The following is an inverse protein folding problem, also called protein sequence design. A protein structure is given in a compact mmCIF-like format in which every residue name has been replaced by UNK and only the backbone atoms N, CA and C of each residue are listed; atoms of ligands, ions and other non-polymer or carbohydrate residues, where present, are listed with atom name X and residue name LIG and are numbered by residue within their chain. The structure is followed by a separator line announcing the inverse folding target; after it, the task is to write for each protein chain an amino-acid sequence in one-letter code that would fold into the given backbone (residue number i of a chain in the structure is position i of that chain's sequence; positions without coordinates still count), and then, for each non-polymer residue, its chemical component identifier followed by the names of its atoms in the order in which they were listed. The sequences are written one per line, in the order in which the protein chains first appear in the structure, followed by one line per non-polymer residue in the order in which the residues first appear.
data_IF_710413733798
#
_entry.id   IF_710413733798
#
_cell.length_a   1.000
_cell.length_b   1.000
_cell.length_c   1.000
_cell.angle_alpha   90.00
_cell.angle_beta   90.00
_cell.angle_gamma   90.00
#
_symmetry.space_group_name_H-M   'P 1'
#
loop_
_entity.id
_entity.type
_entity.pdbx_description
1 polymer ?
#
# COMPACT_ATOMS: atom_id res chain seq x y z
N UNK A 1 -13.92 -17.82 -24.44
CA UNK A 1 -13.41 -17.65 -22.85
C UNK A 1 -12.15 -16.89 -22.64
N UNK A 2 -11.10 -17.07 -22.93
CA UNK A 2 -9.93 -16.24 -23.36
C UNK A 2 -10.32 -14.36 -23.18
N UNK A 3 -10.91 -13.92 -24.24
CA UNK A 3 -11.23 -13.02 -24.56
C UNK A 3 -11.46 -12.28 -23.50
N UNK A 4 -12.87 -12.83 -22.40
CA UNK A 4 -13.46 -11.79 -21.36
C UNK A 4 -12.33 -11.84 -20.52
N UNK A 5 -11.55 -12.61 -19.93
CA UNK A 5 -10.78 -12.12 -19.11
C UNK A 5 -9.23 -11.30 -19.52
N UNK A 6 -9.12 -11.24 -20.64
CA UNK A 6 -8.07 -10.36 -21.50
C UNK A 6 -8.66 -9.22 -21.05
N UNK A 7 -9.97 -8.63 -21.88
CA UNK A 7 -10.12 -7.69 -21.17
C UNK A 7 -10.89 -6.90 -20.24
N UNK A 8 -11.13 -7.74 -19.59
CA UNK A 8 -11.19 -8.02 -18.20
C UNK A 8 -9.40 -7.20 -17.29
N UNK A 9 -8.70 -8.09 -17.24
CA UNK A 9 -7.48 -7.48 -16.79
C UNK A 9 -7.04 -5.80 -17.70
N UNK A 10 -7.00 -5.68 -18.71
CA UNK A 10 -6.76 -4.81 -19.27
C UNK A 10 -7.34 -3.41 -18.84
N UNK A 11 -9.12 -3.80 -18.20
CA UNK A 11 -10.05 -2.87 -17.25
C UNK A 11 -9.39 -2.56 -16.32
N UNK A 12 -8.79 -3.30 -15.47
CA UNK A 12 -8.73 -3.97 -14.35
C UNK A 12 -7.18 -2.73 -14.01
N UNK A 13 -5.86 -2.90 -14.95
CA UNK A 13 -4.91 -1.85 -15.12
C UNK A 13 -5.04 -0.38 -15.24
N UNK A 14 -6.48 -0.38 -16.23
CA UNK A 14 -6.49 0.92 -16.81
C UNK A 14 -7.37 1.64 -15.12
N UNK A 15 -8.22 1.23 -14.48
CA UNK A 15 -8.42 1.45 -13.11
C UNK A 15 -7.24 2.05 -12.11
N UNK A 16 -6.08 0.47 -11.87
CA UNK A 16 -5.24 0.72 -11.43
C UNK A 16 -4.23 1.78 -11.83
N UNK A 17 -3.96 2.30 -12.78
CA UNK A 17 -2.84 3.52 -13.90
C UNK A 17 -3.91 4.66 -13.25
N UNK A 18 -5.24 4.73 -13.34
CA UNK A 18 -5.96 5.62 -12.87
C UNK A 18 -5.99 6.32 -11.60
N UNK A 19 -5.81 5.35 -10.73
CA UNK A 19 -5.82 5.54 -9.13
C UNK A 19 -4.87 6.14 -9.09
N UNK A 20 -3.77 4.92 -9.38
CA UNK A 20 -1.91 5.89 -9.38
C UNK A 20 -2.07 7.15 -9.50
N UNK A 21 -1.96 7.33 -10.68
CA UNK A 21 -2.05 8.91 -11.11
C UNK A 21 -2.30 9.49 -10.63
N UNK A 22 -3.96 9.35 -10.00
CA UNK A 22 -4.63 10.26 -8.92
C UNK A 22 -3.82 10.18 -8.14
N UNK A 23 -3.65 9.56 -7.23
CA UNK A 23 -3.05 9.43 -6.18
C UNK A 23 -1.60 10.23 -5.91
N UNK A 24 -0.87 10.34 -7.38
CA UNK A 24 0.44 10.68 -7.07
C UNK A 24 0.10 12.00 -7.41
N UNK A 25 -0.84 12.67 -7.74
CA UNK A 25 -0.86 14.21 -8.25
C UNK A 25 -1.58 14.81 -7.07
N UNK A 26 -2.65 13.93 -6.17
CA UNK A 26 -2.87 14.51 -5.07
C UNK A 26 -1.61 14.82 -3.81
N UNK A 27 -0.62 13.69 -3.95
CA UNK A 27 0.64 14.03 -3.05
C UNK A 27 1.48 15.34 -2.89
N UNK A 28 1.86 15.05 -5.10
CA UNK A 28 2.46 16.58 -5.58
C UNK A 28 1.49 17.61 -4.99
N UNK A 29 0.28 17.97 -4.84
CA UNK A 29 -0.50 18.99 -4.77
C UNK A 29 0.43 19.45 -3.18
N UNK A 30 0.63 18.82 -2.00
CA UNK A 30 1.12 19.17 -1.02
C UNK A 30 2.86 18.92 -1.22
N UNK A 31 3.09 19.01 -2.11
CA UNK A 31 4.80 18.52 -2.07
C UNK A 31 5.55 17.62 -1.60
N UNK A 32 4.68 16.32 -1.66
CA UNK A 32 5.02 14.98 -1.25
C UNK A 32 5.43 13.89 -2.75
N UNK A 33 6.07 12.94 -2.81
CA UNK A 33 5.76 11.92 -3.75
C UNK A 33 4.36 10.65 -3.01
N UNK A 34 4.06 10.14 -4.13
CA UNK A 34 3.32 9.13 -3.70
C UNK A 34 3.90 8.13 -2.23
N UNK A 35 5.08 7.60 -2.66
CA UNK A 35 5.58 7.02 -1.83
C UNK A 35 5.64 7.41 -0.14
N UNK A 36 5.88 8.74 -0.26
CA UNK A 36 5.58 9.63 1.14
C UNK A 36 4.41 9.61 1.71
N UNK A 37 3.59 9.71 0.60
CA UNK A 37 2.11 10.02 1.03
C UNK A 37 1.57 8.74 1.98
N UNK A 38 2.08 7.58 1.25
CA UNK A 38 1.59 6.15 1.49
C UNK A 38 2.50 5.70 2.86
N UNK A 39 3.24 6.52 2.83
CA UNK A 39 4.51 6.24 4.75
C UNK A 39 3.39 6.87 5.23
N UNK A 40 3.24 7.87 5.18
CA UNK A 40 2.47 8.74 6.52
C UNK A 40 1.06 8.25 6.44
N UNK A 41 0.60 7.49 5.42
CA UNK A 41 -0.59 6.96 5.80
C UNK A 41 -0.93 5.55 7.15
N UNK A 42 0.43 4.95 6.99
CA UNK A 42 0.69 3.55 7.32
C UNK A 42 0.72 4.23 9.08
N UNK A 43 1.55 5.21 8.99
CA UNK A 43 1.94 5.62 10.34
C UNK A 43 0.52 6.61 11.04
N UNK A 44 -0.73 6.76 11.01
CA UNK A 44 -1.95 6.99 10.70
C UNK A 44 -2.57 6.17 12.32
N UNK A 45 -2.05 5.07 12.18
CA UNK A 45 -2.77 4.39 13.00
C UNK A 45 -2.06 4.14 14.39
N UNK A 46 -0.58 4.38 14.27
CA UNK A 46 0.32 4.21 15.44
C UNK A 46 2.19 4.09 14.87
N UNK A 47 3.08 4.34 15.68
CA UNK A 47 4.14 4.01 14.82
C UNK A 47 4.90 2.43 14.32
N UNK A 48 5.23 2.59 13.77
CA UNK A 48 6.31 1.55 12.91
C UNK A 48 7.45 1.26 13.17
N UNK A 49 7.88 0.63 13.15
CA UNK A 49 9.87 0.20 13.10
C UNK A 49 9.72 -0.19 11.64
N UNK A 50 11.01 -0.14 11.05
CA UNK A 50 11.38 0.42 9.57
C UNK A 50 11.26 -1.23 9.07
N UNK A 51 11.29 -2.33 9.45
CA UNK A 51 10.77 -3.55 8.90
C UNK A 51 9.66 -3.33 8.44
N UNK A 52 8.20 -2.94 9.62
CA UNK A 52 7.12 -3.37 9.13
C UNK A 52 6.85 -2.31 7.78
N UNK A 53 7.59 -1.12 7.97
CA UNK A 53 7.57 0.09 7.02
C UNK A 53 7.79 -0.61 5.53
N UNK A 54 8.79 -1.53 5.69
CA UNK A 54 9.31 -2.20 4.25
C UNK A 54 8.15 -3.21 3.64
N UNK A 55 7.60 -3.57 4.81
CA UNK A 55 7.08 -4.71 4.41
C UNK A 55 5.62 -4.04 4.15
N UNK A 56 5.08 -3.20 4.86
CA UNK A 56 3.82 -2.93 4.23
C UNK A 56 4.02 -1.83 2.96
N UNK A 57 4.54 -1.09 2.58
CA UNK A 57 4.99 -0.51 1.16
C UNK A 57 5.55 -1.64 0.19
N UNK A 58 5.91 -2.86 0.53
CA UNK A 58 6.53 -3.59 -0.31
C UNK A 58 7.78 -3.28 -1.04
N UNK A 59 8.77 -2.24 -0.08
CA UNK A 59 9.71 -1.73 -0.52
C UNK A 59 11.31 -2.06 0.20
N UNK A 60 12.07 -2.06 -0.54
CA UNK A 60 13.22 -2.17 0.20
C UNK A 60 13.67 -1.38 1.02
N UNK A 61 14.62 -2.19 2.26
CA UNK A 61 14.72 -1.07 3.19
C UNK A 61 15.62 0.08 3.47
N UNK A 62 16.17 -0.02 2.47
CA UNK A 62 17.22 0.96 2.05
C UNK A 62 16.34 2.37 1.56
N UNK A 63 15.56 1.96 0.61
CA UNK A 63 14.39 3.01 0.03
C UNK A 63 13.66 3.36 1.42
N UNK A 64 12.79 2.99 2.07
CA UNK A 64 12.32 2.95 3.27
C UNK A 64 13.22 4.10 4.30
N UNK A 65 14.51 3.68 4.29
CA UNK A 65 15.74 4.50 5.19
C UNK A 65 15.29 6.22 4.29
N UNK A 66 15.45 6.16 3.09
CA UNK A 66 15.30 7.37 2.26
C UNK A 66 14.35 8.36 2.36
N UNK A 67 13.26 7.34 2.69
CA UNK A 67 11.96 8.32 2.49
C UNK A 67 11.36 8.74 4.20
N UNK A 68 12.09 8.15 5.32
CA UNK A 68 12.15 8.48 6.70
C UNK A 68 12.92 9.39 6.57
N UNK A 69 14.05 9.86 6.06
CA UNK A 69 14.90 10.43 6.32
C UNK A 69 14.33 11.72 5.67
N UNK A 70 13.96 12.11 4.21
CA UNK A 70 13.50 13.05 3.71
C UNK A 70 12.10 13.66 4.67
N UNK A 71 11.13 12.75 5.19
CA UNK A 71 10.38 12.78 5.84
C UNK A 71 10.64 13.53 7.54
N UNK A 72 11.67 13.43 8.09
CA UNK A 72 11.99 13.51 8.94
C UNK A 72 12.49 15.07 8.64
N UNK A 73 13.71 15.45 8.24
CA UNK A 73 14.19 16.49 7.01
C UNK A 73 13.03 17.42 7.13
N UNK A 74 11.96 17.19 7.00
CA UNK A 74 10.73 18.32 6.94
C UNK A 74 9.25 18.14 8.01
N UNK A 75 10.21 17.51 9.42
CA UNK A 75 9.88 17.39 10.32
C UNK A 75 8.13 16.93 10.36
N UNK A 76 7.64 15.99 9.22
CA UNK A 76 6.75 14.99 9.38
C UNK A 76 6.60 14.04 9.86
N UNK A 77 7.84 13.19 10.14
CA UNK A 77 7.98 12.28 11.10
C UNK A 77 8.81 11.97 12.06
N UNK A 78 9.44 11.84 13.09
CA UNK A 78 10.25 11.53 14.14
C UNK A 78 10.44 9.93 14.25
N UNK A 79 11.60 9.79 14.88
CA UNK A 79 12.16 8.32 15.26
C UNK A 79 12.07 8.27 17.49
N UNK A 80 11.11 7.75 17.87
CA UNK A 80 11.59 7.69 18.78
C UNK A 80 11.80 6.15 19.72
N UNK A 81 12.17 6.07 20.49
CA UNK A 81 12.34 4.62 21.15
C UNK A 81 11.31 3.86 20.89
N UNK A 82 10.87 2.81 20.66
CA UNK A 82 9.75 1.94 21.08
C UNK A 82 9.61 1.91 22.53
N UNK A 83 7.80 2.01 22.92
CA UNK A 83 7.53 1.73 24.44
C UNK A 83 7.80 0.43 24.99
N UNK A 84 8.05 -0.82 23.93
CA UNK A 84 8.32 -2.00 24.66
C UNK A 84 9.86 -2.08 24.91
N UNK A 85 10.19 -2.64 23.40
CA UNK A 85 11.98 -1.90 23.54
C UNK A 85 12.64 -0.69 23.27
N UNK A 86 13.06 -0.28 24.04
CA UNK A 86 14.10 0.92 24.04
C UNK A 86 15.13 1.16 22.81
N UNK A 87 15.66 -0.08 22.94
CA UNK A 87 16.69 -0.29 21.85
C UNK A 87 16.14 -0.27 20.44
N UNK A 88 14.72 -0.92 20.27
CA UNK A 88 14.45 -0.53 18.71
C UNK A 88 13.46 0.65 18.83
N UNK A 89 14.02 1.67 17.22
CA UNK A 89 13.22 2.49 17.20
C UNK A 89 12.41 2.61 16.12
N UNK A 90 10.79 3.71 16.40
CA UNK A 90 9.79 3.25 15.36
C UNK A 90 9.63 5.01 15.07
N UNK A 91 9.56 4.64 13.95
CA UNK A 91 9.11 6.14 13.09
C UNK A 91 7.32 6.57 13.62
N UNK A 92 7.44 7.16 13.81
CA UNK A 92 6.39 8.38 14.44
C UNK A 92 5.83 9.26 13.44
N UNK A 93 4.00 9.43 12.94
CA UNK A 93 3.89 10.70 12.27
C UNK A 93 3.69 11.98 13.48
N UNK A 94 4.07 13.25 13.30
CA UNK A 94 3.83 14.19 13.67
C UNK A 94 2.78 14.91 13.43
N UNK A 95 2.37 15.96 14.44
CA UNK A 95 0.90 16.82 13.95
C UNK A 95 1.31 17.18 12.30
N UNK A 96 2.81 17.45 12.32
CA UNK A 96 2.37 18.48 10.52
C UNK A 96 1.93 17.57 9.82
N UNK A 97 2.93 15.94 10.36
CA UNK A 97 2.83 15.07 8.96
C UNK A 97 1.55 14.64 8.71
N UNK A 98 0.54 14.53 10.21
CA UNK A 98 -0.92 14.35 10.39
C UNK A 98 -2.08 15.12 9.30
N UNK A 99 -1.45 16.77 9.44
CA UNK A 99 -1.90 17.89 8.32
C UNK A 99 -1.58 17.37 6.98
N UNK A 100 -0.60 17.06 6.67
CA UNK A 100 -0.27 16.79 5.27
C UNK A 100 -1.16 16.01 4.83
N UNK A 101 -0.75 14.46 5.84
CA UNK A 101 -1.44 13.46 4.92
C UNK A 101 -3.47 13.67 5.12
N UNK A 102 -3.74 14.38 6.36
CA UNK A 102 -5.29 14.69 5.64
C UNK A 102 -5.29 15.61 4.37
N UNK A 103 -4.03 16.71 4.02
CA UNK A 103 -4.70 17.24 2.79
C UNK A 103 -4.43 16.29 1.75
N UNK A 104 -3.85 15.30 1.79
CA UNK A 104 -3.11 14.39 0.35
C UNK A 104 -4.76 13.85 0.62
N UNK A 105 -5.40 12.96 1.40
CA UNK A 105 -6.66 12.47 1.06
C UNK A 105 -7.72 13.10 0.66
N UNK A 106 -7.90 14.50 1.42
CA UNK A 106 -8.65 15.72 0.42
C UNK A 106 -8.66 16.06 -1.43
N UNK A 107 -7.21 15.92 -1.36
CA UNK A 107 -7.42 16.24 -2.56
C UNK A 107 -7.21 15.02 -3.62
N UNK A 108 -7.63 13.57 -2.49
CA UNK A 108 -7.88 12.22 -3.61
C UNK A 108 -9.29 12.79 -3.99
N UNK A 109 -9.88 12.57 -4.47
CA UNK A 109 -11.41 12.53 -4.84
C UNK A 109 -11.54 11.16 -5.54
N UNK A 110 -10.21 10.40 -6.57
CA UNK A 110 -10.88 9.51 -7.61
C UNK A 110 -11.61 8.17 -7.22
N UNK A 111 -11.96 7.97 -5.53
CA UNK A 111 -12.66 6.88 -5.29
C UNK A 111 -14.30 7.18 -4.84
N UNK A 112 -14.37 8.33 -4.56
CA UNK A 112 -15.71 8.89 -4.37
C UNK A 112 -15.93 9.50 -5.97
N UNK A 113 -15.24 10.03 -6.54
CA UNK A 113 -15.78 10.38 -7.70
C UNK A 113 -16.25 8.65 -8.64
N UNK A 114 -15.53 7.76 -8.79
CA UNK A 114 -15.43 6.35 -9.69
C UNK A 114 -16.43 5.81 -8.85
N UNK A 115 -16.82 5.63 -7.73
CA UNK A 115 -17.44 5.21 -7.07
C UNK A 115 -19.02 5.80 -6.67
N UNK A 116 -18.97 6.92 -6.77
CA UNK A 116 -20.08 7.50 -6.81
C UNK A 116 -21.06 7.54 -7.98
N UNK A 117 -20.65 7.31 -9.47
CA UNK A 117 -20.88 6.73 -10.76
C UNK A 117 -21.94 5.68 -10.51
N UNK A 118 -21.60 4.35 -9.74
CA UNK A 118 -22.35 3.32 -9.27
C UNK A 118 -23.45 3.55 -8.11
N UNK A 119 -24.85 2.99 -8.83
CA UNK A 119 -26.04 2.54 -7.86
C UNK A 119 -25.42 2.46 -6.52
N UNK A 120 -26.52 2.45 -5.48
CA UNK A 120 -26.44 1.24 -4.51
C UNK A 120 -26.20 0.14 -4.41
N UNK A 121 -26.70 -0.96 -5.50
CA UNK A 121 -27.03 -1.97 -6.11
C UNK A 121 -25.42 -2.81 -6.45
N UNK A 122 -24.68 -1.70 -7.73
CA UNK A 122 -23.50 -1.64 -8.31
C UNK A 122 -22.61 -1.73 -7.24
N UNK A 123 -22.69 -1.08 -6.55
CA UNK A 123 -21.49 -0.78 -5.35
C UNK A 123 -21.45 -2.11 -4.46
N UNK A 124 -22.71 -2.47 -3.87
CA UNK A 124 -22.23 -3.99 -3.50
C UNK A 124 -21.88 -4.92 -4.27
N UNK A 125 -22.38 -5.04 -5.40
CA UNK A 125 -21.61 -6.12 -6.25
C UNK A 125 -20.42 -5.72 -6.54
N UNK A 126 -19.83 -4.85 -6.72
CA UNK A 126 -18.41 -4.34 -6.99
C UNK A 126 -17.65 -4.90 -5.66
N UNK A 127 -18.44 -4.50 -4.49
CA UNK A 127 -17.68 -5.07 -2.84
C UNK A 127 -17.50 -6.71 -2.98
N UNK A 128 -18.53 -7.37 -3.72
CA UNK A 128 -18.44 -8.49 -2.80
C UNK A 128 -17.46 -9.40 -4.24
N UNK A 129 -17.21 -8.78 -5.76
CA UNK A 129 -16.75 -8.96 -6.26
C UNK A 129 -15.38 -9.03 -6.06
N UNK A 130 -14.91 -7.86 -5.68
CA UNK A 130 -13.51 -7.22 -4.79
C UNK A 130 -13.18 -8.25 -3.53
N UNK A 131 -14.55 -8.62 -3.05
CA UNK A 131 -13.82 -9.34 -1.62
C UNK A 131 -13.44 -10.70 -2.57
N UNK A 132 -14.36 -11.67 -3.56
CA UNK A 132 -13.96 -12.90 -3.87
C UNK A 132 -12.52 -12.77 -4.77
N UNK A 133 -12.08 -11.73 -5.23
CA UNK A 133 -11.24 -11.85 -5.91
C UNK A 133 -9.91 -11.51 -5.09
N UNK A 134 -10.09 -10.96 -3.60
CA UNK A 134 -8.82 -10.81 -2.74
C UNK A 134 -8.87 -11.85 -1.75
N UNK A 135 -9.63 -12.96 -1.49
CA UNK A 135 -9.66 -14.28 -0.94
C UNK A 135 -8.18 -14.58 -0.98
N UNK A 136 -7.64 -15.08 -0.07
CA UNK A 136 -6.63 -15.85 -0.37
C UNK A 136 -6.85 -17.35 -1.29
N UNK A 137 -5.78 -17.94 -2.31
CA UNK A 137 -6.35 -19.14 -2.56
C UNK A 137 -6.87 -19.84 -1.70
N UNK A 138 -8.18 -20.46 -1.93
CA UNK A 138 -8.36 -21.80 -1.03
C UNK A 138 -7.45 -22.19 -0.68
N UNK A 139 -7.19 -23.40 0.26
CA UNK A 139 -6.31 -24.66 0.33
C UNK A 139 -6.90 -25.61 -0.39
N UNK A 140 -6.75 -25.87 -1.53
CA UNK A 140 -6.68 -27.04 -2.72
C UNK A 140 -5.79 -26.62 -3.06
N UNK A 141 -4.92 -28.02 -1.92
CA UNK A 141 -3.85 -28.89 -2.76
C UNK A 141 -2.48 -27.74 -2.96
N UNK A 142 -1.73 -27.89 -1.67
CA UNK A 142 -0.23 -27.95 -2.10
C UNK A 142 -0.01 -29.26 -2.51
N UNK A 143 0.44 -28.54 -3.95
CA UNK A 143 1.28 -29.35 -4.69
C UNK A 143 2.58 -29.59 -3.90
N UNK A 144 3.04 -30.55 -3.10
CA UNK A 144 4.31 -30.97 -2.98
C UNK A 144 5.75 -30.74 -4.01
N UNK A 145 6.22 -29.51 -3.96
CA UNK A 145 7.66 -29.70 -4.45
C UNK A 145 8.30 -30.42 -3.66
N UNK A 146 8.56 -31.39 -3.74
CA UNK A 146 9.28 -32.48 -3.45
C UNK A 146 10.88 -32.08 -3.75
N UNK A 147 12.05 -31.82 -3.28
CA UNK A 147 13.16 -31.81 -3.96
C UNK A 147 13.79 -33.40 -4.73
N UNK A 148 13.95 -33.50 -5.96
CA UNK A 148 14.59 -34.53 -6.73
C UNK A 148 15.56 -34.82 -5.85
N UNK A 149 15.55 -35.78 -4.92
CA UNK A 149 16.84 -36.56 -4.46
C UNK A 149 17.53 -37.01 -5.57
N UNK A 150 19.32 -36.15 -5.55
CA UNK A 150 19.91 -36.60 -6.91
C UNK A 150 20.44 -37.55 -5.70
N UNK A 151 20.35 -38.52 -6.66
CA UNK A 151 21.46 -39.67 -6.16
C UNK A 151 22.84 -39.58 -6.71
N UNK A 152 23.89 -39.64 -6.02
CA UNK A 152 25.30 -39.51 -6.63
C UNK A 152 25.89 -40.65 -6.27
N UNK A 153 25.28 -41.84 -6.48
CA UNK A 153 26.80 -42.77 -6.60
C UNK A 153 27.83 -42.63 -7.44
N UNK A 154 28.83 -43.14 -6.53
CA UNK A 154 30.18 -43.33 -7.20
C UNK A 154 31.17 -42.30 -7.33
#
# INVERSE_FOLDING_TARGET
MADGVDALDQQLWDLVYAYDAAYDRAAQAVGLSAAQACLLGQLTTGGRSMGELAVELLCDPSNVTQLVARLEARGLVTRVPDPADRRVKQVSITPAGRREHRAVRRSFDFPADRLGRLTGEEQRQLSALLATMSAPPGDGSAGSCAPADSDRGR
#
